data_IF_039901716801
#
_entry.id   IF_039901716801
#
_cell.length_a   1.000
_cell.length_b   1.000
_cell.length_c   1.000
_cell.angle_alpha   90.00
_cell.angle_beta   90.00
_cell.angle_gamma   90.00
#
_symmetry.space_group_name_H-M   'P 1'
#
loop_
_entity.id
_entity.type
_entity.pdbx_description
1 polymer ?
#
# COMPACT_ATOMS: atom_id res chain seq x y z
N UNK A 1 49.13 -4.87 -75.03
CA UNK A 1 47.91 -4.55 -74.63
C UNK A 1 47.19 -5.90 -74.89
N UNK A 2 46.84 -6.93 -74.56
CA UNK A 2 46.30 -7.96 -74.56
C UNK A 2 44.58 -7.70 -74.60
N UNK A 3 43.77 -8.11 -75.48
CA UNK A 3 42.09 -8.19 -75.33
C UNK A 3 41.69 -9.56 -74.60
N UNK A 4 41.26 -9.26 -73.78
CA UNK A 4 40.67 -9.62 -73.04
C UNK A 4 39.60 -11.00 -73.50
N UNK A 5 40.36 -12.36 -72.82
CA UNK A 5 40.16 -13.48 -73.39
C UNK A 5 38.29 -14.15 -72.90
N UNK A 6 37.64 -13.81 -73.07
CA UNK A 6 36.19 -14.01 -72.79
C UNK A 6 35.96 -15.66 -73.32
N UNK A 7 37.20 -16.63 -72.94
CA UNK A 7 36.92 -18.02 -73.66
C UNK A 7 35.10 -18.55 -73.08
N UNK A 8 34.35 -18.94 -73.92
CA UNK A 8 33.29 -19.54 -73.82
C UNK A 8 33.23 -20.83 -72.45
N UNK A 9 32.91 -20.30 -71.20
CA UNK A 9 32.68 -21.93 -70.35
C UNK A 9 32.05 -22.86 -70.17
N UNK A 10 31.35 -22.34 -71.66
CA UNK A 10 30.33 -23.27 -71.96
C UNK A 10 31.06 -24.32 -72.87
N UNK A 11 32.01 -24.56 -73.62
CA UNK A 11 32.44 -25.27 -74.57
C UNK A 11 32.98 -26.85 -73.50
N UNK A 12 33.59 -26.74 -72.48
CA UNK A 12 34.05 -27.97 -72.10
C UNK A 12 32.58 -28.59 -70.87
N UNK A 13 31.62 -27.90 -70.70
CA UNK A 13 30.43 -28.52 -69.96
C UNK A 13 29.45 -29.05 -70.60
N UNK A 14 29.04 -30.49 -70.24
CA UNK A 14 27.69 -31.22 -71.24
C UNK A 14 26.78 -30.45 -70.76
N UNK A 15 25.42 -30.08 -71.80
CA UNK A 15 24.46 -29.78 -71.59
C UNK A 15 23.82 -30.09 -70.48
N UNK A 16 23.87 -32.07 -70.46
CA UNK A 16 23.43 -32.28 -69.39
C UNK A 16 23.53 -32.00 -67.89
N UNK A 17 24.73 -32.13 -67.75
CA UNK A 17 25.11 -31.02 -66.82
C UNK A 17 24.99 -29.95 -66.27
N UNK A 18 25.10 -29.38 -66.96
CA UNK A 18 23.96 -27.77 -67.23
C UNK A 18 22.48 -27.81 -66.69
N UNK A 19 21.75 -28.80 -66.88
CA UNK A 19 20.48 -29.07 -66.66
C UNK A 19 19.88 -29.56 -65.10
N UNK A 20 21.48 -30.53 -64.99
CA UNK A 20 21.21 -30.99 -63.36
C UNK A 20 21.34 -29.56 -62.61
N UNK A 21 22.49 -29.14 -62.92
CA UNK A 21 22.61 -28.23 -61.96
C UNK A 21 21.41 -26.83 -62.23
N UNK A 22 20.13 -26.60 -63.18
CA UNK A 22 19.83 -25.71 -62.86
C UNK A 22 18.32 -26.85 -62.18
N UNK A 23 18.14 -27.72 -62.89
CA UNK A 23 16.81 -28.99 -61.61
C UNK A 23 17.49 -28.46 -60.30
N UNK A 24 18.79 -28.58 -59.81
CA UNK A 24 18.77 -28.65 -58.26
C UNK A 24 19.01 -27.26 -57.71
N UNK A 25 19.23 -26.29 -58.74
CA UNK A 25 18.93 -24.85 -57.99
C UNK A 25 17.58 -24.82 -58.10
N UNK A 26 16.52 -24.99 -58.88
CA UNK A 26 15.15 -24.88 -58.47
C UNK A 26 14.72 -26.02 -57.45
N UNK A 27 15.21 -27.24 -57.25
CA UNK A 27 14.47 -27.64 -55.51
C UNK A 27 15.04 -27.22 -54.63
N UNK A 28 16.43 -26.47 -54.54
CA UNK A 28 17.03 -26.47 -53.74
C UNK A 28 16.55 -24.83 -53.26
N UNK A 29 15.90 -24.33 -54.28
CA UNK A 29 15.62 -22.56 -53.93
C UNK A 29 13.91 -22.84 -53.81
N UNK A 30 13.04 -23.77 -53.94
CA UNK A 30 12.26 -24.41 -53.35
C UNK A 30 11.61 -24.66 -52.52
N UNK A 31 12.80 -25.68 -51.72
CA UNK A 31 12.88 -26.26 -50.30
C UNK A 31 13.15 -24.76 -49.41
N UNK A 32 14.49 -24.07 -49.93
CA UNK A 32 14.85 -23.02 -48.90
C UNK A 32 13.30 -21.94 -48.77
N UNK A 33 12.59 -21.53 -50.13
CA UNK A 33 11.41 -20.66 -50.00
C UNK A 33 10.42 -21.30 -49.15
N UNK A 34 10.27 -22.41 -49.29
CA UNK A 34 9.07 -23.38 -48.56
C UNK A 34 9.70 -22.93 -47.04
N UNK A 35 10.68 -23.33 -46.88
CA UNK A 35 11.41 -23.62 -45.24
C UNK A 35 11.27 -21.67 -45.00
N UNK A 36 11.59 -20.56 -45.66
CA UNK A 36 11.36 -19.59 -45.54
C UNK A 36 9.91 -18.78 -45.20
N UNK A 37 9.25 -19.37 -45.77
CA UNK A 37 7.18 -19.30 -45.71
C UNK A 37 6.73 -19.75 -44.33
N UNK A 38 7.80 -20.85 -44.00
CA UNK A 38 6.99 -21.94 -43.01
C UNK A 38 7.65 -21.57 -41.78
N UNK A 39 9.02 -20.34 -41.74
CA UNK A 39 9.37 -19.95 -40.25
C UNK A 39 9.03 -19.18 -39.72
N UNK A 40 8.14 -19.60 -38.78
CA UNK A 40 7.37 -18.72 -37.45
C UNK A 40 8.43 -17.99 -36.85
N UNK A 41 8.91 -16.68 -36.49
CA UNK A 41 9.62 -16.08 -36.18
C UNK A 41 9.15 -15.78 -33.99
N UNK A 42 10.06 -17.10 -33.47
CA UNK A 42 8.87 -16.89 -32.14
C UNK A 42 9.63 -15.25 -31.79
N UNK A 43 10.37 -14.55 -31.92
CA UNK A 43 10.68 -13.20 -31.45
C UNK A 43 9.69 -12.15 -31.59
N UNK A 44 8.49 -12.38 -32.23
CA UNK A 44 7.44 -11.26 -32.62
C UNK A 44 6.33 -12.10 -31.80
N UNK A 45 6.11 -13.30 -31.01
CA UNK A 45 5.04 -13.55 -29.81
C UNK A 45 4.95 -12.39 -29.01
N UNK A 46 3.59 -11.82 -29.11
CA UNK A 46 3.26 -10.21 -28.16
C UNK A 46 2.34 -10.69 -27.93
N UNK A 47 1.85 -10.46 -26.50
CA UNK A 47 0.86 -10.72 -25.43
C UNK A 47 0.70 -9.50 -24.69
N UNK A 48 -1.07 -9.62 -25.05
CA UNK A 48 -1.40 -8.40 -24.26
C UNK A 48 -2.00 -8.82 -22.96
N UNK A 49 -1.50 -8.39 -22.12
CA UNK A 49 -1.99 -8.60 -20.57
C UNK A 49 -1.98 -6.82 -19.60
N UNK A 50 -3.73 -6.81 -19.46
CA UNK A 50 -3.32 -5.31 -19.21
C UNK A 50 -3.13 -4.40 -18.01
N UNK A 51 -2.43 -5.51 -17.08
CA UNK A 51 -1.73 -5.00 -15.98
C UNK A 51 -0.50 -6.06 -15.47
N UNK A 52 -0.02 -5.77 -14.35
CA UNK A 52 0.96 -6.97 -13.91
C UNK A 52 1.06 -7.18 -12.85
N UNK A 53 -0.19 -6.38 -12.22
CA UNK A 53 -0.37 -6.57 -10.71
C UNK A 53 -2.34 -7.21 -10.61
N UNK A 54 -2.65 -7.72 -10.04
CA UNK A 54 -4.10 -8.45 -10.00
C UNK A 54 -4.41 -8.76 -8.53
N UNK A 55 -5.60 -9.02 -8.10
CA UNK A 55 -5.65 -9.78 -6.66
C UNK A 55 -6.73 -11.27 -7.28
N UNK A 56 -6.72 -11.77 -6.01
CA UNK A 56 -7.17 -13.18 -5.53
C UNK A 56 -8.76 -13.33 -6.05
N UNK A 57 -9.44 -13.60 -7.14
CA UNK A 57 -10.59 -13.54 -7.71
C UNK A 57 -10.87 -12.68 -8.47
N UNK A 58 -9.72 -11.57 -9.29
CA UNK A 58 -10.00 -10.91 -10.32
C UNK A 58 -10.07 -11.93 -11.60
N UNK A 59 -10.96 -11.78 -12.52
CA UNK A 59 -11.14 -12.18 -13.68
C UNK A 59 -10.45 -11.39 -14.71
N UNK A 60 -8.90 -12.46 -14.84
CA UNK A 60 -7.74 -11.33 -15.76
C UNK A 60 -8.18 -12.28 -17.50
N UNK A 61 -7.73 -11.30 -18.04
CA UNK A 61 -8.19 -11.47 -19.81
C UNK A 61 -6.50 -11.74 -20.26
N UNK A 62 -5.99 -12.93 -21.11
CA UNK A 62 -5.34 -13.10 -21.16
C UNK A 62 -5.57 -12.92 -23.08
N UNK A 63 -4.54 -12.15 -24.20
CA UNK A 63 -4.69 -12.26 -25.79
C UNK A 63 -3.46 -12.41 -26.36
N UNK A 64 -3.39 -13.21 -27.21
CA UNK A 64 -1.78 -13.14 -28.25
C UNK A 64 -2.70 -12.36 -29.03
N UNK A 65 -1.52 -11.55 -29.62
CA UNK A 65 -1.84 -10.37 -30.23
C UNK A 65 -0.84 -10.22 -31.63
N UNK A 66 -0.39 -11.25 -31.83
CA UNK A 66 0.41 -11.99 -32.74
C UNK A 66 0.02 -12.01 -33.99
N UNK A 67 0.25 -11.65 -35.09
CA UNK A 67 -0.04 -11.28 -36.73
C UNK A 67 -0.30 -12.83 -37.11
N UNK A 68 0.65 -13.91 -36.73
CA UNK A 68 0.86 -15.58 -37.68
C UNK A 68 0.35 -16.55 -36.68
N UNK A 69 -0.29 -16.38 -35.66
CA UNK A 69 -0.62 -17.66 -34.38
C UNK A 69 -1.97 -17.61 -35.01
N UNK A 70 -2.35 -19.07 -35.25
CA UNK A 70 -2.95 -20.35 -35.19
C UNK A 70 -3.35 -21.63 -34.42
N UNK A 71 -2.61 -21.45 -33.65
CA UNK A 71 -2.80 -22.51 -32.55
C UNK A 71 -2.23 -21.71 -31.09
N UNK A 72 -2.79 -21.74 -30.43
CA UNK A 72 -2.50 -21.34 -28.95
C UNK A 72 -2.73 -22.44 -27.86
N UNK A 73 -1.74 -22.23 -27.13
CA UNK A 73 -2.08 -22.95 -25.34
C UNK A 73 -1.21 -22.25 -24.46
N UNK A 74 -1.99 -22.02 -23.48
CA UNK A 74 -1.77 -21.08 -22.27
C UNK A 74 -1.65 -21.98 -21.06
N UNK A 75 -0.69 -21.51 -20.55
CA UNK A 75 -0.28 -22.52 -19.20
C UNK A 75 -0.29 -21.16 -18.11
N UNK A 76 -1.37 -21.04 -17.15
CA UNK A 76 -1.36 -20.24 -15.87
C UNK A 76 -0.33 -20.35 -15.11
N UNK A 77 0.19 -21.52 -14.78
CA UNK A 77 1.63 -21.71 -13.92
C UNK A 77 0.72 -21.85 -12.55
N UNK A 78 -0.43 -22.33 -12.44
CA UNK A 78 -0.92 -22.56 -11.06
C UNK A 78 -1.86 -24.09 -11.07
N UNK A 79 -1.02 -24.60 -12.06
CA UNK A 79 -2.08 -25.97 -12.00
C UNK A 79 -3.06 -26.26 -12.73
N UNK A 80 -3.34 -25.17 -13.36
CA UNK A 80 -5.19 -25.10 -13.64
C UNK A 80 -5.22 -26.06 -15.21
N UNK A 81 -6.14 -26.27 -15.76
CA UNK A 81 -6.53 -26.51 -16.87
C UNK A 81 -5.59 -26.06 -18.23
N UNK A 82 -4.82 -26.00 -19.07
CA UNK A 82 -4.29 -25.23 -20.35
C UNK A 82 -5.95 -24.66 -21.03
N UNK A 83 -5.62 -23.70 -21.56
CA UNK A 83 -6.61 -23.13 -22.44
C UNK A 83 -5.99 -22.90 -23.80
N UNK A 84 -6.65 -23.43 -24.96
CA UNK A 84 -6.30 -23.22 -26.34
C UNK A 84 -7.01 -22.38 -27.49
N UNK A 85 -7.38 -20.89 -26.61
CA UNK A 85 -7.64 -20.23 -27.61
C UNK A 85 -6.97 -18.76 -28.00
N UNK A 86 -7.00 -18.11 -28.68
CA UNK A 86 -5.95 -16.55 -28.74
C UNK A 86 -6.44 -15.65 -27.62
N UNK A 87 -7.68 -15.99 -27.15
CA UNK A 87 -8.15 -15.08 -25.75
C UNK A 87 -8.67 -15.85 -24.70
N UNK A 88 -7.91 -15.93 -23.61
CA UNK A 88 -8.04 -17.24 -22.47
C UNK A 88 -8.19 -15.86 -21.58
N UNK A 89 -9.51 -16.49 -20.64
CA UNK A 89 -9.55 -16.17 -19.18
C UNK A 89 -9.69 -16.81 -17.92
N UNK A 90 -8.93 -15.88 -16.55
CA UNK A 90 -8.57 -17.18 -15.83
C UNK A 90 -8.42 -16.20 -14.47
N UNK A 91 -9.16 -17.22 -13.61
CA UNK A 91 -8.97 -16.53 -12.37
C UNK A 91 -8.06 -17.39 -11.28
N UNK A 92 -7.03 -16.73 -10.74
CA UNK A 92 -5.96 -17.21 -9.93
C UNK A 92 -7.31 -16.88 -8.27
N UNK A 93 -6.96 -18.38 -7.11
CA UNK A 93 -7.56 -18.55 -6.59
C UNK A 93 -6.45 -18.24 -4.93
N UNK A 94 -5.46 -18.23 -4.73
CA UNK A 94 -4.66 -17.86 -4.00
C UNK A 94 -3.35 -16.87 -4.64
N UNK A 95 -2.80 -15.91 -3.75
CA UNK A 95 -1.85 -15.12 -3.50
C UNK A 95 -0.77 -15.73 -4.41
N UNK A 96 0.25 -14.57 -4.73
CA UNK A 96 1.38 -15.68 -5.57
C UNK A 96 2.07 -14.76 -6.81
N UNK A 97 3.26 -15.18 -7.02
CA UNK A 97 3.93 -15.00 -8.28
C UNK A 97 3.86 -15.97 -9.56
N UNK A 98 3.00 -15.83 -10.55
CA UNK A 98 2.84 -17.15 -11.49
C UNK A 98 3.63 -16.54 -12.65
N UNK A 99 3.72 -17.60 -13.46
CA UNK A 99 5.02 -17.91 -14.57
C UNK A 99 4.02 -18.35 -15.67
N UNK A 100 3.21 -17.53 -16.41
CA UNK A 100 2.16 -17.59 -17.55
C UNK A 100 2.92 -17.69 -18.66
N UNK A 101 2.76 -19.35 -19.42
CA UNK A 101 3.30 -19.37 -20.59
C UNK A 101 2.27 -19.48 -21.78
N UNK A 102 2.69 -19.10 -22.95
CA UNK A 102 2.08 -18.92 -24.13
C UNK A 102 2.79 -20.06 -24.85
N UNK A 103 2.46 -21.11 -25.81
CA UNK A 103 2.69 -21.98 -26.91
C UNK A 103 1.72 -21.36 -27.89
N UNK A 104 2.77 -20.79 -28.99
CA UNK A 104 1.94 -20.09 -30.37
C UNK A 104 2.62 -21.61 -31.15
N UNK A 105 1.05 -21.90 -32.17
CA UNK A 105 2.31 -22.98 -33.59
C UNK A 105 2.96 -23.95 -32.86
N UNK A 106 2.42 -24.40 -31.92
CA UNK A 106 3.15 -25.67 -31.06
C UNK A 106 5.08 -25.47 -31.31
N UNK A 107 5.60 -24.30 -31.54
CA UNK A 107 6.87 -24.15 -32.04
C UNK A 107 7.52 -22.96 -31.33
N UNK A 108 6.77 -21.88 -30.94
CA UNK A 108 7.12 -20.85 -29.98
C UNK A 108 6.72 -20.62 -29.20
N UNK A 109 7.44 -20.74 -27.72
CA UNK A 109 7.11 -19.66 -26.27
C UNK A 109 7.16 -18.67 -25.89
N UNK A 110 6.72 -18.01 -25.40
CA UNK A 110 6.31 -17.04 -24.48
C UNK A 110 6.11 -17.48 -23.02
N UNK A 111 6.98 -16.42 -22.15
CA UNK A 111 6.29 -16.17 -20.63
C UNK A 111 6.54 -15.27 -20.05
N UNK A 112 5.61 -14.39 -19.46
CA UNK A 112 5.11 -13.36 -18.77
C UNK A 112 5.08 -13.85 -17.08
N UNK A 113 5.35 -12.96 -16.71
CA UNK A 113 5.39 -12.98 -14.61
C UNK A 113 4.01 -12.00 -14.76
N UNK A 114 3.23 -12.38 -13.65
CA UNK A 114 2.31 -11.65 -12.94
C UNK A 114 2.52 -11.82 -11.74
N UNK A 115 1.99 -10.51 -10.97
CA UNK A 115 1.82 -10.85 -9.25
C UNK A 115 0.27 -10.89 -9.04
N UNK A 116 0.09 -11.58 -7.96
CA UNK A 116 -1.65 -11.93 -7.68
C UNK A 116 -1.33 -11.78 -5.83
N UNK A 117 -2.19 -10.20 -5.95
CA UNK A 117 -2.19 -9.80 -4.63
C UNK A 117 -3.42 -10.53 -3.49
N UNK A 118 -2.87 -10.54 -2.32
CA UNK A 118 -4.09 -10.57 -1.50
C UNK A 118 -5.45 -10.22 -1.80
N UNK A 119 -6.75 -10.65 -1.70
CA UNK A 119 -7.84 -10.27 -1.96
C UNK A 119 -7.79 -8.82 -1.34
N UNK A 120 -8.61 -7.36 -1.81
CA UNK A 120 -8.91 -6.41 -1.30
C UNK A 120 -10.19 -6.80 -0.28
N UNK A 121 -10.12 -6.70 0.84
CA UNK A 121 -10.77 -6.43 1.76
C UNK A 121 -11.81 -5.11 1.90
N UNK A 122 -13.01 -5.09 0.76
CA UNK A 122 -13.64 -4.18 1.06
C UNK A 122 -14.87 -3.67 2.00
N UNK A 123 -14.59 -2.77 2.77
CA UNK A 123 -15.48 -2.56 4.34
C UNK A 123 -16.53 -2.00 3.80
N UNK A 124 -17.77 -2.40 3.88
CA UNK A 124 -18.66 -1.41 3.75
C UNK A 124 -18.99 0.12 4.61
N UNK A 125 -18.99 0.99 4.10
CA UNK A 125 -18.94 2.40 5.47
C UNK A 125 -20.35 2.56 5.70
N UNK A 126 -21.37 1.78 5.27
CA UNK A 126 -22.65 2.11 5.87
C UNK A 126 -22.65 1.57 6.97
N UNK A 127 -22.43 0.20 7.60
CA UNK A 127 -22.23 -0.79 8.42
C UNK A 127 -21.16 -0.54 9.57
N UNK A 128 -20.31 0.37 9.80
CA UNK A 128 -19.44 1.13 10.69
C UNK A 128 -20.69 1.39 11.59
N UNK A 129 -20.13 1.45 12.92
CA UNK A 129 -20.70 1.98 14.21
C UNK A 129 -21.12 3.33 14.33
N UNK A 130 -22.31 3.90 14.39
CA UNK A 130 -22.50 5.27 14.98
C UNK A 130 -21.81 5.59 16.34
N UNK A 131 -20.88 6.33 16.32
CA UNK A 131 -20.52 6.34 18.29
C UNK A 131 -20.78 7.85 18.19
N UNK A 132 -21.75 7.99 19.53
CA UNK A 132 -21.72 9.52 20.02
C UNK A 132 -21.09 9.56 20.93
N UNK A 133 -19.66 10.18 20.80
CA UNK A 133 -18.98 10.56 21.79
C UNK A 133 -17.99 12.02 22.07
N UNK A 134 -18.24 12.53 23.10
CA UNK A 134 -17.44 14.00 23.25
C UNK A 134 -15.75 14.15 22.45
N UNK A 135 -15.58 14.66 21.87
CA UNK A 135 -13.96 14.92 21.57
C UNK A 135 -13.11 14.91 22.58
N UNK A 136 -13.18 15.47 24.01
CA UNK A 136 -12.21 15.35 24.92
C UNK A 136 -13.36 15.36 26.30
N UNK A 137 -12.72 15.11 27.22
CA UNK A 137 -12.93 14.98 28.69
C UNK A 137 -11.45 15.62 29.10
N UNK A 138 -12.06 15.64 30.96
CA UNK A 138 -10.96 15.53 31.79
C UNK A 138 -10.71 13.93 32.59
N UNK A 139 -9.88 13.86 33.32
CA UNK A 139 -9.61 12.69 34.37
C UNK A 139 -10.59 13.12 35.47
N UNK A 140 -10.94 11.62 35.92
CA UNK A 140 -11.95 11.75 36.92
C UNK A 140 -13.77 12.30 36.87
N UNK A 141 -13.73 12.79 35.76
CA UNK A 141 -14.70 12.78 35.37
C UNK A 141 -15.42 11.47 34.18
N UNK A 142 -16.94 11.71 34.35
CA UNK A 142 -17.44 10.65 33.76
C UNK A 142 -17.70 10.53 32.14
N UNK A 143 -17.37 10.02 31.23
CA UNK A 143 -17.62 9.89 30.13
C UNK A 143 -18.97 9.29 30.06
N UNK A 144 -20.06 9.87 29.04
CA UNK A 144 -21.10 8.61 28.61
C UNK A 144 -21.00 8.91 27.33
N UNK A 145 -20.85 7.37 26.67
CA UNK A 145 -20.95 6.98 25.63
C UNK A 145 -22.37 6.06 24.87
N UNK A 146 -22.64 6.81 23.75
CA UNK A 146 -23.79 6.40 23.33
C UNK A 146 -23.46 5.84 22.01
N UNK A 147 -24.38 4.28 21.19
CA UNK A 147 -23.96 3.68 19.92
C UNK A 147 -25.92 4.29 19.10
N UNK A 148 -25.82 4.96 18.56
CA UNK A 148 -26.85 5.12 17.35
C UNK A 148 -27.00 4.28 16.04
N UNK A 149 -26.61 2.95 15.91
CA UNK A 149 -26.45 2.21 14.84
C UNK A 149 -27.66 1.62 14.63
N UNK A 150 -28.56 1.41 13.37
CA UNK A 150 -29.86 1.05 13.43
C UNK A 150 -29.36 -1.04 13.11
N UNK A 151 -30.28 -1.29 13.60
CA UNK A 151 -30.66 -2.73 13.79
C UNK A 151 -29.19 -3.77 14.70
N UNK A 152 -28.81 -3.07 15.61
CA UNK A 152 -27.87 -3.06 16.76
C UNK A 152 -28.78 -4.29 17.78
N UNK A 153 -28.02 -5.33 18.15
CA UNK A 153 -28.60 -5.95 19.42
C UNK A 153 -27.49 -6.40 20.12
N UNK A 154 -26.72 -6.36 19.87
CA UNK A 154 -25.54 -6.54 20.82
C UNK A 154 -24.07 -5.18 20.78
N UNK A 155 -23.70 -4.82 21.88
CA UNK A 155 -22.23 -3.98 22.25
C UNK A 155 -21.15 -4.56 22.58
N UNK A 156 -19.80 -4.24 22.33
CA UNK A 156 -18.94 -4.49 23.21
C UNK A 156 -18.20 -3.27 22.55
N UNK A 157 -17.84 -2.10 23.87
CA UNK A 157 -17.31 -1.62 23.92
C UNK A 157 -15.75 -1.57 24.77
N UNK A 158 -14.90 -0.94 24.23
CA UNK A 158 -13.34 -0.82 24.28
C UNK A 158 -12.64 0.24 25.05
N UNK A 159 -12.33 1.05 26.13
CA UNK A 159 -11.80 2.34 26.33
C UNK A 159 -10.52 2.41 25.88
N UNK A 160 -9.73 1.27 25.44
CA UNK A 160 -8.10 1.30 24.86
C UNK A 160 -7.20 1.51 26.56
N UNK A 161 -7.73 0.92 27.54
CA UNK A 161 -6.88 0.76 29.04
C UNK A 161 -6.84 -0.62 29.03
N UNK A 162 -7.89 -1.31 28.63
CA UNK A 162 -7.62 -2.91 29.07
C UNK A 162 -7.63 -3.49 27.58
N UNK A 163 -7.02 -4.96 27.45
CA UNK A 163 -7.84 -5.60 26.28
C UNK A 163 -9.05 -6.43 26.30
N UNK A 164 -9.89 -6.11 27.18
CA UNK A 164 -11.25 -7.13 27.32
C UNK A 164 -12.35 -5.96 27.52
N UNK A 165 -13.71 -6.20 26.96
CA UNK A 165 -14.72 -5.57 27.10
C UNK A 165 -14.91 -4.68 28.52
N UNK A 166 -15.37 -3.88 27.88
CA UNK A 166 -15.50 -2.85 29.35
C UNK A 166 -17.07 -2.81 29.67
N UNK A 167 -18.11 -2.40 28.69
CA UNK A 167 -19.53 -2.31 28.20
C UNK A 167 -19.85 -3.30 27.52
N UNK A 168 -21.23 -3.67 27.82
CA UNK A 168 -22.12 -4.44 26.91
C UNK A 168 -23.57 -4.00 26.08
N UNK A 169 -23.87 -2.70 26.49
CA UNK A 169 -24.54 -1.85 26.49
C UNK A 169 -25.09 -0.98 25.34
N UNK A 170 -25.88 -0.27 25.23
CA UNK A 170 -26.02 0.28 24.02
C UNK A 170 -25.29 1.89 24.52
N UNK A 171 -25.90 1.87 25.81
CA UNK A 171 -24.90 3.38 26.33
C UNK A 171 -24.25 2.78 27.51
N UNK A 172 -22.94 3.72 27.64
CA UNK A 172 -22.48 3.03 28.73
C UNK A 172 -21.58 4.02 29.65
N UNK A 173 -20.94 4.13 30.27
CA UNK A 173 -20.25 5.21 31.06
C UNK A 173 -18.67 4.56 31.84
N UNK A 174 -17.66 5.51 31.61
CA UNK A 174 -16.73 5.07 31.86
C UNK A 174 -15.77 6.53 32.40
N UNK A 175 -14.84 6.24 33.40
CA UNK A 175 -13.95 7.17 34.13
C UNK A 175 -12.25 7.39 33.66
N UNK A 176 -11.49 7.79 33.09
CA UNK A 176 -10.35 7.64 32.86
C UNK A 176 -9.81 8.68 34.47
N UNK A 177 -8.83 7.62 34.54
CA UNK A 177 -7.94 7.76 35.75
C UNK A 177 -6.47 8.52 35.33
N UNK A 178 -5.79 8.67 33.89
CA UNK A 178 -4.61 8.91 33.26
C UNK A 178 -5.30 9.84 32.42
N UNK A 179 -4.31 10.30 32.07
CA UNK A 179 -4.57 12.21 30.29
C UNK A 179 -3.93 11.64 29.61
N UNK A 180 -4.35 11.87 28.23
CA UNK A 180 -3.56 11.30 26.86
C UNK A 180 -4.57 11.49 26.10
N UNK A 181 -4.37 11.01 25.04
CA UNK A 181 -5.09 10.24 23.78
C UNK A 181 -5.34 8.82 24.05
N UNK A 182 -6.77 8.80 23.94
CA UNK A 182 -7.16 7.05 24.55
C UNK A 182 -8.35 7.36 22.95
N UNK A 183 -8.14 5.20 22.29
CA UNK A 183 -9.29 5.15 21.28
C UNK A 183 -10.03 4.53 21.67
N UNK A 184 -11.06 4.63 21.56
CA UNK A 184 -12.64 3.64 22.18
C UNK A 184 -12.94 2.87 20.58
N UNK A 185 -13.25 1.86 20.83
CA UNK A 185 -13.48 1.01 19.59
C UNK A 185 -15.15 0.54 20.61
N UNK A 186 -15.74 -0.29 19.40
CA UNK A 186 -17.18 -0.14 19.34
C UNK A 186 -17.44 -2.09 18.06
N UNK A 187 -17.59 -2.97 18.93
CA UNK A 187 -18.06 -3.33 17.72
C UNK A 187 -19.31 -3.96 18.42
N UNK A 188 -20.27 -3.92 17.15
CA UNK A 188 -21.80 -3.80 17.26
C UNK A 188 -22.00 -5.26 16.90
N UNK A 189 -23.26 -6.41 16.99
CA UNK A 189 -23.96 -7.39 16.16
C UNK A 189 -22.78 -8.53 16.55
N UNK A 190 -21.56 -8.43 17.00
CA UNK A 190 -19.99 -9.40 16.73
C UNK A 190 -19.53 -8.59 15.79
N UNK A 191 -19.85 -8.13 15.08
CA UNK A 191 -19.38 -7.59 13.36
C UNK A 191 -17.79 -7.21 13.85
N UNK A 192 -16.45 -7.92 13.67
CA UNK A 192 -15.21 -7.56 13.66
C UNK A 192 -14.58 -7.02 12.67
N UNK A 193 -15.67 -6.99 11.42
CA UNK A 193 -15.05 -6.33 10.59
C UNK A 193 -15.35 -4.88 10.07
N UNK A 194 -16.30 -4.87 10.81
CA UNK A 194 -17.28 -2.92 10.28
C UNK A 194 -17.03 -2.65 12.40
N UNK A 195 -15.89 -2.42 12.82
CA UNK A 195 -15.63 -1.70 14.04
C UNK A 195 -15.35 -0.14 14.10
N UNK A 196 -16.62 0.27 14.82
CA UNK A 196 -16.37 1.66 15.25
C UNK A 196 -15.15 2.23 16.03
N UNK A 197 -14.27 3.35 15.40
CA UNK A 197 -12.89 3.81 15.83
C UNK A 197 -13.53 5.56 16.61
N UNK A 198 -13.46 5.53 17.70
CA UNK A 198 -12.86 7.30 17.79
C UNK A 198 -12.03 7.67 19.18
N UNK A 199 -11.34 8.86 18.57
CA UNK A 199 -10.17 9.59 19.65
C UNK A 199 -11.07 10.31 20.48
N UNK A 200 -10.63 10.18 21.53
CA UNK A 200 -10.68 11.26 22.76
C UNK A 200 -9.30 11.56 23.33
N UNK A 201 -9.66 13.14 23.89
CA UNK A 201 -8.34 13.98 24.56
C UNK A 201 -9.03 14.03 25.78
N UNK A 202 -8.11 13.06 27.02
CA UNK A 202 -8.16 13.11 28.10
C UNK A 202 -7.34 13.81 29.01
N UNK A 203 -7.85 15.93 29.24
CA UNK A 203 -6.49 16.57 29.70
C UNK A 203 -6.71 16.24 31.31
N UNK A 204 -5.72 16.42 31.61
CA UNK A 204 -5.62 16.53 33.13
C UNK A 204 -6.14 17.47 34.09
N UNK A 205 -6.24 16.79 35.03
CA UNK A 205 -7.28 17.35 36.26
C UNK A 205 -6.50 18.87 36.54
N UNK A 206 -6.74 19.81 36.53
CA UNK A 206 -6.14 20.69 37.04
C UNK A 206 -6.14 20.92 38.88
N UNK A 207 -5.21 20.51 39.14
CA UNK A 207 -4.32 20.47 40.49
C UNK A 207 -5.01 22.09 41.13
N UNK A 208 -5.23 22.41 42.08
CA UNK A 208 -5.63 24.06 42.91
C UNK A 208 -4.06 24.14 42.86
N UNK A 209 -3.88 25.28 42.16
CA UNK A 209 -2.23 25.90 42.59
C UNK A 209 -2.73 26.34 43.85
N UNK A 210 -1.62 25.94 45.09
CA UNK A 210 -1.97 26.02 46.10
C UNK A 210 -0.62 27.59 46.03
N UNK A 211 -2.00 28.66 46.29
CA UNK A 211 -1.26 30.40 46.16
C UNK A 211 -0.36 29.81 47.40
N UNK A 212 1.12 30.21 46.91
CA UNK A 212 2.17 29.70 48.24
C UNK A 212 1.93 31.16 48.14
N UNK A 213 0.91 31.79 49.35
CA UNK A 213 0.97 32.62 50.40
C UNK A 213 1.94 32.47 51.20
N UNK A 214 3.44 32.58 50.54
CA UNK A 214 4.90 32.84 51.11
C UNK A 214 4.74 34.69 51.39
N UNK A 215 4.88 34.33 53.29
CA UNK A 215 4.50 36.17 53.70
C UNK A 215 6.03 36.74 52.98
N UNK A 216 5.20 37.73 52.42
CA UNK A 216 6.67 38.39 51.68
C UNK A 216 7.26 38.78 52.82
N UNK A 217 8.35 38.62 52.66
CA UNK A 217 9.75 38.78 53.95
C UNK A 217 10.34 40.06 53.03
N UNK A 218 9.83 41.48 53.19
CA UNK A 218 10.27 42.43 52.65
C UNK A 218 11.51 42.82 54.02
N UNK A 219 12.86 42.95 52.93
CA UNK A 219 13.79 42.62 53.73
C UNK A 219 14.10 44.05 54.70
N UNK A 220 14.01 44.30 55.48
CA UNK A 220 14.16 45.31 56.57
C UNK A 220 15.24 46.86 55.92
N UNK A 221 14.92 47.30 55.40
CA UNK A 221 15.77 48.52 54.53
C UNK A 221 16.71 48.84 55.73
N UNK A 222 18.08 48.30 55.14
CA UNK A 222 19.25 49.07 56.09
C UNK A 222 19.08 50.78 55.79
N UNK A 223 19.51 51.23 57.17
CA UNK A 223 19.37 52.93 57.38
C UNK A 223 20.04 53.12 56.77
N UNK A 224 19.64 54.45 55.93
CA UNK A 224 20.86 55.19 55.19
C UNK A 224 20.37 55.29 53.70
N UNK A 225 19.61 54.42 53.14
CA UNK A 225 19.37 54.60 51.56
C UNK A 225 17.76 55.09 50.95
N UNK A 226 17.62 56.26 50.78
CA UNK A 226 16.27 56.14 50.53
C UNK A 226 16.41 56.52 49.26
N UNK A 227 16.24 55.53 48.07
CA UNK A 227 16.49 55.46 46.89
C UNK A 227 14.78 55.43 46.50
N UNK A 228 14.28 56.00 45.41
CA UNK A 228 12.15 55.89 45.10
C UNK A 228 12.87 55.19 43.97
N UNK A 229 11.60 53.90 44.51
CA UNK A 229 11.59 52.95 43.24
C UNK A 229 10.55 53.39 42.73
N UNK A 230 10.46 53.70 40.91
CA UNK A 230 9.83 53.07 39.66
C UNK A 230 9.14 51.85 39.84
N UNK A 231 8.20 51.94 39.77
CA UNK A 231 7.52 50.49 39.68
C UNK A 231 7.81 49.62 38.18
N UNK A 232 8.73 48.98 37.64
CA UNK A 232 8.70 48.33 36.63
C UNK A 232 7.57 47.61 36.64
N UNK A 233 7.24 47.27 35.54
CA UNK A 233 5.33 46.72 35.09
C UNK A 233 5.96 45.47 34.78
N UNK A 234 6.34 44.24 35.11
CA UNK A 234 6.72 43.27 35.26
C UNK A 234 5.46 42.21 33.88
N UNK A 235 5.33 42.26 32.93
CA UNK A 235 4.34 41.64 32.18
C UNK A 235 5.10 40.50 32.02
N UNK A 236 4.66 39.63 32.99
CA UNK A 236 4.88 37.74 33.02
C UNK A 236 3.75 37.45 31.72
N UNK A 237 4.72 37.58 30.88
CA UNK A 237 4.52 36.44 29.69
C UNK A 237 4.45 35.32 29.57
N UNK A 238 3.56 34.70 30.22
CA UNK A 238 3.25 33.26 30.72
C UNK A 238 3.52 32.86 29.02
N UNK A 239 4.54 31.56 29.18
CA UNK A 239 4.81 30.85 27.98
C UNK A 239 5.30 29.20 28.67
N UNK A 240 4.90 28.59 28.42
CA UNK A 240 4.79 27.25 27.93
C UNK A 240 5.70 26.71 27.93
N UNK A 241 5.79 25.03 29.05
CA UNK A 241 6.44 24.42 28.45
C UNK A 241 8.24 24.10 29.62
N UNK A 242 7.77 23.15 30.75
CA UNK A 242 8.81 22.49 30.84
C UNK A 242 10.30 22.91 31.65
N UNK A 243 10.76 23.52 32.57
CA UNK A 243 11.75 23.41 32.64
C UNK A 243 11.92 23.13 34.51
N UNK A 244 12.04 21.69 35.17
CA UNK A 244 12.91 21.36 36.45
C UNK A 244 14.42 22.41 36.22
N UNK A 245 14.48 22.82 37.45
CA UNK A 245 15.61 23.30 38.05
C UNK A 245 15.35 23.79 39.57
N UNK A 246 15.96 22.85 40.81
CA UNK A 246 16.15 23.61 41.91
C UNK A 246 17.59 24.57 41.81
N UNK A 247 17.51 25.38 42.06
CA UNK A 247 19.05 26.39 42.75
C UNK A 247 18.91 27.86 42.97
N UNK A 248 18.59 28.30 44.61
CA UNK A 248 19.23 29.30 44.74
C UNK A 248 20.56 29.61 44.70
N UNK A 249 20.76 30.91 44.12
CA UNK A 249 21.88 31.63 43.79
C UNK A 249 21.85 32.89 44.22
N UNK A 250 21.46 33.06 45.86
CA UNK A 250 22.71 34.06 46.09
C UNK A 250 23.80 34.58 45.53
N UNK A 251 24.63 35.74 45.13
CA UNK A 251 25.67 36.22 45.36
C UNK A 251 25.60 37.62 44.70
N UNK A 252 25.79 38.91 45.75
CA UNK A 252 26.57 39.69 45.30
C UNK A 252 27.73 39.91 45.04
N UNK A 253 28.27 40.19 44.57
CA UNK A 253 29.20 41.49 44.22
C UNK A 253 29.98 42.47 43.46
N UNK A 254 30.53 43.63 43.64
CA UNK A 254 31.83 44.53 42.69
C UNK A 254 31.42 44.59 41.20
N UNK A 255 31.25 46.26 40.74
CA UNK A 255 32.05 47.21 41.51
C UNK A 255 31.55 48.38 41.30
#
# INVERSE_FOLDING_TARGET
MSKSKNENLTKYLDKNVVYLFLVVFFISGSALAYRYYTDFPCDQINIDIKANDYRVGELIKFTDITEQGQSWEWDFGDSTDVSVTSQAFHIYKEPGEYSVRLLVNNSCEKTETIIIKEKKFVLDPTKIPNLIIPDSITVGQELKVIDNTKNAYSWEWRFGETANANATTRSATYVYEESGLKTITLVVNGDIQHIGKKRIRVYEKETPTAQIDAPIIEPERPIGWDIPYEPVLLMIKMKKSSWKILKYLTLANLI
#
